data_IF_878813477365
#
_entry.id   IF_878813477365
#
_cell.length_a   1.000
_cell.length_b   1.000
_cell.length_c   1.000
_cell.angle_alpha   90.00
_cell.angle_beta   90.00
_cell.angle_gamma   90.00
#
_symmetry.space_group_name_H-M   'P 1'
#
loop_
_entity.id
_entity.type
_entity.pdbx_description
1 polymer ?
#
# COMPACT_ATOMS: atom_id res chain seq x y z
N UNK A 1 37.95 -9.76 18.24
CA UNK A 1 38.74 -8.94 16.75
C UNK A 1 37.66 -9.36 15.45
N UNK A 2 36.88 -8.39 14.95
CA UNK A 2 36.17 -8.53 13.43
C UNK A 2 35.57 -6.84 13.17
N UNK A 3 36.16 -5.81 12.87
CA UNK A 3 35.63 -4.91 12.70
C UNK A 3 35.26 -4.94 11.44
N UNK A 4 34.08 -4.35 11.07
CA UNK A 4 33.65 -4.69 9.73
C UNK A 4 32.07 -3.51 9.38
N UNK A 5 32.32 -1.99 8.88
CA UNK A 5 31.49 -1.20 8.49
C UNK A 5 30.52 -0.67 9.41
N UNK A 6 30.23 0.72 9.55
CA UNK A 6 29.66 1.64 10.22
C UNK A 6 28.48 1.89 9.54
N UNK A 7 27.43 1.48 10.31
CA UNK A 7 25.66 1.38 9.57
C UNK A 7 25.93 3.09 9.48
N UNK A 8 25.99 3.74 8.57
CA UNK A 8 25.97 5.76 8.31
C UNK A 8 24.23 5.21 8.76
N UNK A 9 23.88 5.76 9.62
CA UNK A 9 22.31 6.10 10.04
C UNK A 9 21.58 7.43 9.15
N UNK A 10 20.39 7.04 8.58
CA UNK A 10 19.95 7.85 8.25
C UNK A 10 19.41 9.12 8.70
N UNK A 11 19.99 10.47 8.39
CA UNK A 11 19.50 11.69 8.75
C UNK A 11 18.11 11.79 9.09
N UNK A 12 17.40 12.80 10.19
CA UNK A 12 15.81 12.83 10.41
C UNK A 12 15.42 13.70 9.16
N UNK A 13 16.32 14.37 8.33
CA UNK A 13 15.53 15.45 7.49
C UNK A 13 15.57 14.09 6.13
N UNK A 14 16.79 12.72 5.77
CA UNK A 14 16.76 12.04 5.04
C UNK A 14 15.48 11.32 5.10
N UNK A 15 14.99 10.72 6.81
CA UNK A 15 14.03 10.00 6.93
C UNK A 15 12.42 10.25 6.63
N UNK A 16 12.07 12.09 7.19
CA UNK A 16 11.36 12.84 6.14
C UNK A 16 11.03 13.05 4.89
N UNK A 17 12.48 12.78 4.01
CA UNK A 17 12.14 13.06 2.79
C UNK A 17 11.86 11.67 2.04
N UNK A 18 12.05 10.75 2.70
CA UNK A 18 11.79 9.37 2.42
C UNK A 18 10.25 9.09 2.30
N UNK A 19 9.53 9.67 3.46
CA UNK A 19 8.21 9.45 3.46
C UNK A 19 7.59 10.50 2.50
N UNK A 20 8.19 11.63 2.53
CA UNK A 20 7.75 12.20 1.47
C UNK A 20 7.64 12.03 0.04
N UNK A 21 8.46 11.51 -0.55
CA UNK A 21 8.91 10.63 -1.31
C UNK A 21 7.61 9.68 -1.94
N UNK A 22 7.56 8.50 -0.84
CA UNK A 22 6.47 7.40 -0.99
C UNK A 22 5.25 8.12 -0.98
N UNK A 23 4.94 9.49 -0.59
CA UNK A 23 3.45 9.76 -0.03
C UNK A 23 3.17 10.21 -1.57
N UNK A 24 3.72 11.05 -2.21
CA UNK A 24 4.09 11.91 -3.51
C UNK A 24 4.40 11.75 -4.37
N UNK A 25 5.39 10.54 -4.54
CA UNK A 25 6.21 9.71 -6.09
C UNK A 25 6.90 10.72 -6.59
N UNK A 26 6.90 11.62 -6.20
CA UNK A 26 7.38 12.80 -6.88
C UNK A 26 8.99 13.65 -6.22
N UNK A 27 10.44 13.57 -6.66
CA UNK A 27 11.46 14.09 -5.79
C UNK A 27 11.50 15.70 -5.70
N UNK A 28 10.92 16.22 -6.29
CA UNK A 28 10.90 17.91 -6.46
C UNK A 28 9.71 18.13 -5.27
N UNK A 29 8.39 17.17 -5.43
CA UNK A 29 7.24 18.01 -4.56
C UNK A 29 7.69 17.42 -2.50
N UNK A 30 8.74 16.37 -2.83
CA UNK A 30 9.31 15.76 -1.56
C UNK A 30 10.10 16.90 -1.06
N UNK A 31 11.03 17.10 -1.88
CA UNK A 31 12.10 18.45 -1.91
C UNK A 31 11.19 19.48 -0.92
N UNK A 32 10.62 20.27 -1.57
CA UNK A 32 10.14 21.21 -1.35
C UNK A 32 9.00 21.23 -0.42
N UNK A 33 8.32 19.45 0.30
CA UNK A 33 7.65 19.45 1.39
C UNK A 33 8.75 19.21 2.61
N UNK A 34 9.74 18.91 3.02
CA UNK A 34 10.85 19.05 3.53
C UNK A 34 11.96 20.00 3.93
N UNK A 35 11.67 21.22 3.04
CA UNK A 35 12.03 21.88 2.87
C UNK A 35 14.15 21.97 2.76
N UNK A 36 14.16 21.35 1.86
CA UNK A 36 15.63 20.98 1.56
C UNK A 36 15.50 21.48 -0.39
N UNK A 37 17.03 21.89 -0.36
CA UNK A 37 17.33 22.31 -1.90
C UNK A 37 16.99 21.03 -2.47
N UNK A 38 16.35 20.87 -4.08
CA UNK A 38 16.03 19.81 -5.18
C UNK A 38 17.00 18.94 -5.37
N UNK A 39 18.36 19.41 -5.83
CA UNK A 39 19.77 19.60 -5.81
C UNK A 39 19.92 18.64 -4.48
N UNK A 40 20.17 18.68 -3.18
CA UNK A 40 19.76 18.53 -1.84
C UNK A 40 19.70 16.56 -2.21
N UNK A 41 18.47 16.84 -2.40
CA UNK A 41 17.72 15.30 -2.13
C UNK A 41 18.13 14.38 -3.71
N UNK A 42 18.52 14.76 -4.82
CA UNK A 42 19.01 14.21 -5.81
C UNK A 42 20.58 13.68 -5.40
N UNK A 43 21.15 14.22 -4.94
CA UNK A 43 22.43 13.97 -4.26
C UNK A 43 22.06 12.58 -3.40
N UNK A 44 21.54 12.62 -2.36
CA UNK A 44 20.94 11.96 -0.92
C UNK A 44 20.40 10.44 -2.24
N UNK A 45 19.65 10.81 -3.46
CA UNK A 45 19.09 9.43 -4.67
C UNK A 45 20.16 8.54 -5.07
N UNK A 46 21.61 9.35 -5.27
CA UNK A 46 22.45 8.68 -5.47
C UNK A 46 23.35 7.71 -4.45
N UNK A 47 22.92 8.19 -3.34
CA UNK A 47 23.45 7.07 -1.95
C UNK A 47 22.98 6.25 -2.04
N UNK A 48 23.45 4.95 -1.79
CA UNK A 48 23.39 3.57 -1.51
C UNK A 48 22.15 3.10 -0.71
N UNK A 49 22.34 3.85 0.31
CA UNK A 49 21.98 3.68 1.76
C UNK A 49 20.71 4.36 2.04
N UNK A 50 20.47 5.62 1.37
CA UNK A 50 19.54 6.14 0.67
C UNK A 50 17.99 5.21 -0.27
N UNK A 51 18.80 5.48 -1.10
CA UNK A 51 18.15 4.25 -2.29
C UNK A 51 17.59 3.26 -1.46
N UNK A 52 18.35 2.44 -0.53
CA UNK A 52 17.96 0.86 0.20
C UNK A 52 16.92 1.44 0.89
N UNK A 53 16.49 3.11 1.71
CA UNK A 53 15.61 3.00 2.73
C UNK A 53 13.96 3.95 1.61
N UNK A 54 14.15 3.93 0.88
CA UNK A 54 13.30 4.50 -0.34
C UNK A 54 12.55 2.98 -0.68
N UNK A 55 13.66 2.42 -1.09
CA UNK A 55 12.71 0.83 -1.46
C UNK A 55 11.96 0.16 -0.60
N UNK A 56 12.87 0.42 0.77
CA UNK A 56 12.19 -0.40 1.81
C UNK A 56 10.81 0.10 2.46
N UNK A 57 10.71 1.65 2.64
CA UNK A 57 9.47 2.40 2.34
C UNK A 57 8.22 2.42 1.26
N UNK A 58 9.24 2.10 0.20
CA UNK A 58 7.65 1.71 -0.87
C UNK A 58 7.51 0.07 -0.53
N UNK A 59 8.14 -0.68 -0.23
CA UNK A 59 7.27 -1.78 0.04
C UNK A 59 6.75 -2.17 1.02
N UNK A 60 6.82 -1.59 2.01
CA UNK A 60 5.96 -1.38 3.33
C UNK A 60 4.68 -0.49 3.03
N UNK A 61 4.78 0.31 2.24
CA UNK A 61 3.43 1.02 2.13
C UNK A 61 2.52 0.22 0.87
N UNK A 62 3.25 -0.84 -0.25
CA UNK A 62 2.34 -2.09 -0.74
C UNK A 62 1.54 -2.86 0.26
N UNK A 63 2.57 -3.04 1.12
CA UNK A 63 2.51 -4.35 1.97
C UNK A 63 1.33 -3.39 2.95
N UNK A 64 1.11 -2.40 3.31
CA UNK A 64 -0.32 -1.51 4.18
C UNK A 64 -1.10 -1.33 3.00
N UNK A 65 -0.88 -0.84 1.88
CA UNK A 65 -2.02 -0.86 0.56
C UNK A 65 -2.82 -2.37 0.78
N UNK A 66 -2.16 -3.40 0.76
CA UNK A 66 -2.23 -5.17 0.39
C UNK A 66 -3.57 -5.50 1.80
N UNK A 67 -3.01 -5.06 2.69
CA UNK A 67 -3.56 -4.87 4.30
C UNK A 67 -5.32 -4.00 3.81
N UNK A 68 -4.96 -2.83 3.80
CA UNK A 68 -6.32 -2.23 3.40
C UNK A 68 -7.40 -2.69 2.39
N UNK A 69 -6.61 -3.34 1.28
CA UNK A 69 -7.54 -3.82 0.53
C UNK A 69 -8.37 -5.52 0.96
N UNK A 70 -7.71 -5.85 1.70
CA UNK A 70 -8.08 -7.52 2.19
C UNK A 70 -9.15 -6.90 3.13
N UNK A 71 -8.99 -5.83 3.68
CA UNK A 71 -9.91 -5.08 5.03
C UNK A 71 -11.54 -4.82 4.08
N UNK A 72 -11.37 -4.14 2.78
CA UNK A 72 -11.85 -3.58 2.09
C UNK A 72 -12.74 -4.74 1.49
N UNK A 73 -11.97 -6.35 0.92
CA UNK A 73 -12.96 -7.18 0.47
C UNK A 73 -13.78 -7.36 1.84
N UNK A 74 -13.45 -7.84 3.22
CA UNK A 74 -14.41 -8.19 4.36
C UNK A 74 -15.33 -7.16 3.90
N UNK A 75 -15.40 -5.97 4.06
CA UNK A 75 -16.26 -4.83 4.46
C UNK A 75 -17.76 -4.86 3.19
N UNK A 76 -17.10 -5.43 2.10
CA UNK A 76 -17.61 -5.47 0.50
C UNK A 76 -18.25 -6.80 1.04
N UNK A 77 -18.04 -7.82 1.42
CA UNK A 77 -18.63 -9.07 1.33
C UNK A 77 -19.95 -9.36 2.84
N UNK A 78 -19.85 -8.16 4.07
CA UNK A 78 -20.43 -8.30 4.86
C UNK A 78 -21.46 -7.04 3.87
N UNK A 79 -21.01 -6.50 3.21
CA UNK A 79 -22.18 -5.23 2.32
C UNK A 79 -23.12 -6.39 1.93
N UNK A 80 -22.81 -7.23 0.80
CA UNK A 80 -23.27 -8.09 -0.08
C UNK A 80 -24.61 -9.25 1.16
N UNK A 81 -23.78 -9.47 2.57
CA UNK A 81 -24.71 -10.51 3.39
C UNK A 81 -25.48 -9.47 3.38
N UNK A 82 -25.39 -8.21 3.74
CA UNK A 82 -26.33 -7.51 4.48
C UNK A 82 -27.55 -7.19 3.37
N UNK A 83 -27.18 -6.80 2.27
CA UNK A 83 -27.89 -6.72 0.91
C UNK A 83 -29.02 -7.96 0.90
N UNK A 84 -28.35 -8.42 0.91
CA UNK A 84 -29.26 -10.47 0.89
C UNK A 84 -30.17 -10.53 1.89
N UNK A 85 -29.41 -9.93 3.17
CA UNK A 85 -30.60 -10.51 4.73
C UNK A 85 -31.58 -9.10 4.59
N UNK A 86 -31.75 -7.79 4.63
CA UNK A 86 -32.20 -6.77 4.79
C UNK A 86 -33.89 -7.04 4.42
N UNK A 87 -34.51 -6.76 5.25
CA UNK A 87 -36.15 -6.76 4.82
C UNK A 87 -36.48 -5.70 3.86
N UNK A 88 -36.25 -4.67 3.76
CA UNK A 88 -35.91 -3.38 3.58
C UNK A 88 -35.57 -3.16 1.83
N UNK A 89 -34.61 -4.16 1.45
CA UNK A 89 -33.48 -4.11 0.11
C UNK A 89 -34.63 -4.23 -0.66
N UNK A 90 -34.55 -4.29 -1.49
CA UNK A 90 -35.56 -4.94 -3.17
C UNK A 90 -35.10 -6.00 -3.60
N UNK A 91 -35.90 -7.10 -4.44
CA UNK A 91 -35.76 -8.88 -3.90
C UNK A 91 -34.77 -8.21 -5.49
N UNK A 92 -35.11 -7.26 -6.28
CA UNK A 92 -33.75 -7.27 -7.27
C UNK A 92 -32.17 -7.51 -7.16
N UNK A 93 -32.09 -6.06 -5.81
CA UNK A 93 -31.24 -6.18 -5.28
C UNK A 93 -29.95 -7.07 -5.04
N UNK A 94 -31.74 -7.70 -3.76
CA UNK A 94 -31.19 -9.10 -3.13
C UNK A 94 -30.64 -10.40 -4.55
N UNK A 95 -30.99 -10.52 -5.02
CA UNK A 95 -30.90 -11.66 -6.28
C UNK A 95 -29.40 -11.20 -6.97
N UNK A 96 -29.12 -9.80 -6.94
CA UNK A 96 -27.42 -9.50 -7.70
C UNK A 96 -26.59 -9.71 -6.76
N UNK A 97 -27.20 -9.18 -5.83
CA UNK A 97 -25.83 -9.49 -4.17
C UNK A 97 -25.34 -10.65 -4.42
N UNK A 98 -26.91 -11.55 -4.47
CA UNK A 98 -26.53 -13.18 -4.18
C UNK A 98 -25.50 -13.59 -5.37
N UNK A 99 -25.84 -13.09 -6.61
CA UNK A 99 -25.24 -13.67 -8.11
C UNK A 99 -23.42 -12.84 -8.18
N UNK A 100 -23.86 -11.96 -7.52
CA UNK A 100 -22.12 -11.29 -7.61
C UNK A 100 -21.37 -12.27 -6.46
N UNK A 101 -21.96 -12.07 -5.24
CA UNK A 101 -21.19 -13.09 -4.17
C UNK A 101 -20.70 -14.91 -4.97
N UNK A 102 -21.54 -15.57 -5.40
CA UNK A 102 -21.25 -17.13 -6.13
C UNK A 102 -20.52 -16.74 -7.24
N UNK A 103 -20.50 -15.55 -7.90
CA UNK A 103 -19.60 -15.46 -9.54
C UNK A 103 -18.05 -14.92 -8.53
N UNK A 104 -18.07 -14.15 -7.30
CA UNK A 104 -16.56 -13.91 -6.96
C UNK A 104 -15.85 -15.18 -6.18
N UNK A 105 -17.36 -16.20 -5.69
CA UNK A 105 -16.45 -17.46 -4.69
C UNK A 105 -15.92 -18.51 -6.07
N UNK A 106 -16.83 -18.10 -7.05
CA UNK A 106 -15.89 -19.27 -8.23
C UNK A 106 -14.97 -18.69 -8.49
N UNK A 107 -14.50 -17.35 -8.56
CA UNK A 107 -13.33 -17.10 -9.32
C UNK A 107 -12.65 -17.16 -8.00
N UNK A 108 -12.55 -17.06 -6.94
CA UNK A 108 -11.88 -17.75 -5.69
C UNK A 108 -11.02 -19.09 -5.62
N UNK A 109 -12.20 -20.44 -6.03
CA UNK A 109 -11.92 -21.34 -6.04
C UNK A 109 -11.19 -21.88 -7.21
N UNK A 110 -11.02 -20.85 -8.19
CA UNK A 110 -10.86 -21.54 -9.54
C UNK A 110 -8.89 -20.68 -9.27
N UNK A 111 -8.84 -19.79 -8.68
CA UNK A 111 -7.72 -19.16 -8.44
C UNK A 111 -6.88 -20.36 -7.33
N UNK A 112 -7.75 -20.66 -6.45
CA UNK A 112 -6.92 -21.58 -5.43
C UNK A 112 -6.76 -22.84 -6.21
N UNK A 113 -6.79 -23.75 -7.20
CA UNK A 113 -6.60 -24.65 -7.65
C UNK A 113 -5.56 -24.18 -8.94
N UNK A 114 -4.80 -23.36 -9.12
CA UNK A 114 -3.88 -22.39 -9.95
C UNK A 114 -2.44 -22.54 -9.45
N UNK A 115 -2.67 -22.76 -7.79
CA UNK A 115 -1.49 -23.03 -6.67
C UNK A 115 -1.05 -24.04 -6.46
#
# INVERSE_FOLDING_TARGET
MRRGATATTLTTRQQQAITAIVATGDVTVAAQSVGVNRATLYRWMKQPQFVQAVHAAEADAVEDLSRMLVRLGRTAVATLARAMSDPATPAATKVRAADATLSKLLQLRELATLE
#
